data_IF_619513943522
#
_entry.id   IF_619513943522
#
_cell.length_a   1.000
_cell.length_b   1.000
_cell.length_c   1.000
_cell.angle_alpha   90.00
_cell.angle_beta   90.00
_cell.angle_gamma   90.00
#
_symmetry.space_group_name_H-M   'P 1'
#
loop_
_entity.id
_entity.type
_entity.pdbx_description
1 polymer ?
#
# COMPACT_ATOMS: atom_id res chain seq x y z
N UNK A 1 -22.94 4.27 13.31
CA UNK A 1 -21.56 4.61 14.08
C UNK A 1 -20.90 5.66 12.90
N UNK A 2 -19.75 6.51 13.22
CA UNK A 2 -19.30 7.08 12.19
C UNK A 2 -18.02 6.19 11.31
N UNK A 3 -17.87 6.25 9.94
CA UNK A 3 -16.90 5.20 9.29
C UNK A 3 -15.37 5.63 9.73
N UNK A 4 -14.99 4.74 9.72
CA UNK A 4 -13.46 5.05 9.72
C UNK A 4 -12.86 5.73 8.45
N UNK A 5 -13.43 5.14 7.47
CA UNK A 5 -13.07 5.64 6.31
C UNK A 5 -13.99 6.09 4.99
N UNK A 6 -14.66 6.92 5.20
CA UNK A 6 -15.73 7.49 3.80
C UNK A 6 -15.46 8.15 2.33
N UNK A 7 -15.54 7.52 1.31
CA UNK A 7 -15.37 8.08 0.00
C UNK A 7 -16.82 8.76 -0.41
N UNK A 8 -16.90 9.84 -0.87
CA UNK A 8 -18.17 10.06 -1.18
C UNK A 8 -18.09 10.88 -2.53
N UNK A 9 -18.96 10.41 -3.92
CA UNK A 9 -18.61 10.76 -5.00
C UNK A 9 -17.31 11.10 -5.69
N UNK A 10 -16.42 10.63 -4.77
CA UNK A 10 -15.26 10.65 -5.85
C UNK A 10 -14.49 10.52 -7.18
N UNK A 11 -14.72 11.48 -8.04
CA UNK A 11 -14.19 11.35 -9.38
C UNK A 11 -12.88 11.91 -9.42
N UNK A 12 -12.08 11.42 -10.42
CA UNK A 12 -10.69 11.38 -11.27
C UNK A 12 -10.78 11.95 -12.70
N UNK A 13 -10.24 12.75 -13.01
CA UNK A 13 -10.08 13.20 -14.20
C UNK A 13 -8.32 13.99 -14.95
N UNK A 14 -8.32 13.59 -15.92
CA UNK A 14 -6.81 14.48 -16.16
C UNK A 14 -7.17 15.03 -17.49
N UNK A 15 -6.33 16.14 -17.66
CA UNK A 15 -6.74 16.42 -19.24
C UNK A 15 -5.39 15.71 -19.81
N UNK A 16 -5.78 15.93 -21.31
CA UNK A 16 -5.06 15.20 -22.36
C UNK A 16 -5.27 15.88 -23.45
N UNK A 17 -4.42 15.83 -24.23
CA UNK A 17 -4.24 16.03 -26.06
C UNK A 17 -5.78 16.08 -26.47
N UNK A 18 -6.42 14.68 -26.21
CA UNK A 18 -7.79 14.56 -26.94
C UNK A 18 -9.50 14.68 -26.29
N UNK A 19 -8.24 15.77 -25.22
CA UNK A 19 -10.08 16.12 -24.08
C UNK A 19 -9.40 15.80 -22.41
N UNK A 20 -10.63 16.09 -21.71
CA UNK A 20 -10.85 15.47 -20.93
C UNK A 20 -11.14 14.08 -20.31
N UNK A 21 -9.59 13.33 -19.92
CA UNK A 21 -10.09 12.08 -19.90
C UNK A 21 -10.86 11.53 -18.48
N UNK A 22 -11.81 10.92 -17.92
CA UNK A 22 -12.45 10.47 -16.92
C UNK A 22 -11.95 9.21 -16.05
N UNK A 23 -11.00 9.28 -15.61
CA UNK A 23 -10.47 7.66 -14.98
C UNK A 23 -11.17 7.13 -13.63
N UNK A 24 -11.64 7.64 -12.79
CA UNK A 24 -12.68 7.40 -11.58
C UNK A 24 -14.06 8.63 -11.83
N UNK A 25 -15.42 8.03 -11.31
CA UNK A 25 -16.50 8.81 -11.54
C UNK A 25 -17.11 8.02 -10.53
N UNK A 26 -18.05 8.95 -9.54
CA UNK A 26 -18.77 8.75 -8.97
C UNK A 26 -18.73 7.45 -7.86
N UNK A 27 -17.33 6.98 -7.66
CA UNK A 27 -16.97 6.17 -6.42
C UNK A 27 -17.52 6.40 -5.23
N UNK A 28 -18.01 5.42 -4.11
CA UNK A 28 -18.70 6.10 -3.06
C UNK A 28 -18.41 4.34 -2.38
N UNK A 29 -17.85 4.34 -1.27
CA UNK A 29 -17.45 3.39 -0.06
C UNK A 29 -17.26 3.77 1.11
N UNK A 30 -18.09 3.15 2.15
CA UNK A 30 -17.44 3.18 3.68
C UNK A 30 -16.94 2.09 4.17
N UNK A 31 -16.00 2.39 4.98
CA UNK A 31 -15.35 1.24 5.61
C UNK A 31 -15.54 1.44 7.14
N UNK A 32 -15.91 0.61 7.76
CA UNK A 32 -16.05 0.37 9.16
C UNK A 32 -15.02 0.69 9.89
N UNK A 33 -14.53 1.06 11.56
CA UNK A 33 -13.60 0.80 12.24
C UNK A 33 -13.37 -0.91 12.94
N UNK A 34 -12.12 -1.31 12.23
CA UNK A 34 -11.48 -2.39 12.03
C UNK A 34 -12.10 -3.42 11.03
N UNK A 35 -12.91 -2.82 10.37
CA UNK A 35 -12.96 -3.50 8.68
C UNK A 35 -11.82 -3.49 8.01
N UNK A 36 -11.54 -4.53 7.19
CA UNK A 36 -10.93 -4.93 5.97
C UNK A 36 -11.47 -5.21 4.59
N UNK A 37 -11.06 -3.70 3.76
CA UNK A 37 -11.82 -3.91 2.39
C UNK A 37 -10.67 -3.92 1.56
N UNK A 38 -10.87 -4.57 0.67
CA UNK A 38 -10.30 -5.16 -0.88
C UNK A 38 -11.01 -4.14 -1.80
N UNK A 39 -10.07 -3.41 -2.86
CA UNK A 39 -10.82 -3.14 -4.11
C UNK A 39 -9.57 -3.65 -5.28
N UNK A 40 -10.51 -4.94 -5.41
CA UNK A 40 -10.56 -5.44 -7.12
C UNK A 40 -10.49 -5.11 -8.37
N UNK A 41 -10.23 -4.97 -9.59
CA UNK A 41 -10.25 -5.02 -10.86
C UNK A 41 -8.99 -5.03 -11.74
N UNK A 42 -9.09 -4.83 -13.20
CA UNK A 42 -8.38 -4.76 -14.25
C UNK A 42 -7.24 -3.76 -14.04
N UNK A 43 -6.42 -4.24 -14.39
CA UNK A 43 -5.18 -3.04 -14.94
C UNK A 43 -5.28 -2.28 -15.08
N UNK A 44 -5.33 -0.93 -14.32
CA UNK A 44 -5.49 0.60 -15.33
C UNK A 44 -7.14 1.17 -14.84
N UNK A 45 -7.85 0.28 -14.16
CA UNK A 45 -9.17 0.89 -14.10
C UNK A 45 -9.22 2.04 -12.95
N UNK A 46 -8.18 2.10 -12.60
CA UNK A 46 -8.14 3.46 -11.62
C UNK A 46 -8.14 2.90 -10.04
N UNK A 47 -7.56 1.89 -9.58
CA UNK A 47 -7.55 1.23 -8.03
C UNK A 47 -6.42 1.96 -7.26
N UNK A 48 -5.37 1.93 -7.71
CA UNK A 48 -4.04 3.08 -7.39
C UNK A 48 -4.56 4.56 -7.42
N UNK A 49 -5.45 4.97 -8.43
CA UNK A 49 -5.92 6.48 -8.12
C UNK A 49 -6.78 7.03 -6.97
N UNK A 50 -7.56 5.93 -6.56
CA UNK A 50 -8.51 5.80 -5.81
C UNK A 50 -7.72 5.91 -4.63
N UNK A 51 -7.19 5.03 -4.52
CA UNK A 51 -5.85 4.59 -2.99
C UNK A 51 -5.30 5.82 -2.75
N UNK A 52 -4.45 6.55 -4.20
CA UNK A 52 -3.10 7.58 -3.75
C UNK A 52 -4.11 9.11 -3.42
N UNK A 53 -5.84 9.21 -3.43
CA UNK A 53 -6.31 10.15 -3.32
C UNK A 53 -6.52 9.92 -1.47
N UNK A 54 -6.47 8.67 -1.35
CA UNK A 54 -6.89 8.00 0.13
C UNK A 54 -5.58 8.41 0.95
N UNK A 55 -4.43 8.49 0.07
CA UNK A 55 -3.02 8.43 0.83
C UNK A 55 -3.06 10.14 0.27
N UNK A 56 -3.66 11.09 0.68
CA UNK A 56 -3.53 12.13 -0.19
C UNK A 56 -2.26 13.26 -1.01
N UNK A 57 -2.01 11.96 -1.96
CA UNK A 57 -0.83 12.26 -2.72
C UNK A 57 -1.60 12.87 -4.43
N UNK A 58 -2.50 12.60 -4.45
CA UNK A 58 -3.42 13.11 -5.60
C UNK A 58 -5.36 13.43 -4.86
N UNK A 59 -5.33 15.06 -5.60
CA UNK A 59 -6.17 15.57 -5.71
C UNK A 59 -7.54 14.91 -6.30
N UNK A 60 -8.45 14.72 -5.68
CA UNK A 60 -10.32 14.69 -6.44
C UNK A 60 -10.23 15.56 -6.90
N UNK A 61 -10.86 15.14 -8.52
CA UNK A 61 -11.71 15.84 -9.24
C UNK A 61 -13.14 16.48 -9.18
N UNK A 62 -13.67 15.78 -8.24
CA UNK A 62 -14.79 15.57 -7.61
C UNK A 62 -15.23 14.73 -6.67
N UNK A 63 -16.08 15.32 -5.67
CA UNK A 63 -16.07 14.55 -4.42
C UNK A 63 -15.11 14.64 -3.16
N UNK A 64 -14.78 13.73 -2.27
CA UNK A 64 -13.81 13.62 -1.19
C UNK A 64 -13.81 12.75 -0.71
N UNK A 65 -12.75 12.27 0.11
CA UNK A 65 -12.42 11.54 1.11
C UNK A 65 -12.64 11.75 2.27
N UNK A 66 -12.95 11.21 3.19
CA UNK A 66 -12.66 11.61 4.94
C UNK A 66 -12.52 10.80 5.72
N UNK A 67 -11.65 10.39 6.72
CA UNK A 67 -10.59 9.90 7.44
C UNK A 67 -11.01 10.48 8.74
N UNK A 68 -11.40 9.62 9.97
CA UNK A 68 -11.76 9.76 10.93
C UNK A 68 -12.79 11.10 11.47
N UNK A 69 -13.29 11.54 10.44
CA UNK A 69 -14.38 12.75 10.37
C UNK A 69 -13.35 13.95 10.36
N UNK A 70 -12.63 13.66 9.46
CA UNK A 70 -11.27 14.75 8.81
C UNK A 70 -11.17 14.55 7.19
N UNK A 71 -11.78 15.76 5.89
CA UNK A 71 -11.48 15.17 4.96
C UNK A 71 -9.88 15.26 4.80
N UNK A 72 -9.47 14.26 3.60
CA UNK A 72 -8.28 14.07 3.91
C UNK A 72 -7.50 15.25 2.20
N UNK A 73 -7.10 16.17 2.63
CA UNK A 73 -6.30 17.64 2.11
C UNK A 73 -5.06 17.30 1.49
N UNK A 74 -4.11 16.04 1.63
CA UNK A 74 -2.62 15.96 1.61
C UNK A 74 -1.98 15.02 2.47
N UNK A 75 -1.19 14.44 2.97
CA UNK A 75 -0.20 13.35 3.42
C UNK A 75 -0.60 13.66 4.57
N UNK A 76 -1.49 12.35 5.92
CA UNK A 76 -1.50 12.66 7.20
C UNK A 76 -1.05 11.37 8.35
N UNK A 77 -1.08 11.84 9.22
CA UNK A 77 -0.22 10.66 9.98
C UNK A 77 -1.52 9.60 10.67
N UNK A 78 -2.98 10.13 10.67
CA UNK A 78 -3.96 9.01 10.76
C UNK A 78 -3.99 8.06 9.39
N UNK A 79 -2.84 8.22 9.01
CA UNK A 79 -3.10 6.40 7.68
C UNK A 79 -1.54 6.13 7.40
N UNK A 80 -1.44 4.83 7.75
CA UNK A 80 -0.06 4.18 7.48
C UNK A 80 -0.43 3.95 5.73
N UNK A 81 0.51 3.97 5.56
CA UNK A 81 1.01 3.58 3.81
C UNK A 81 2.07 2.13 3.63
N UNK A 82 1.42 1.53 3.19
CA UNK A 82 2.38 0.00 2.56
C UNK A 82 2.38 0.68 0.97
N UNK A 83 3.82 0.35 -0.09
CA UNK A 83 3.78 0.68 -1.70
C UNK A 83 3.89 -0.51 -2.13
N UNK A 84 3.67 -1.04 -3.11
CA UNK A 84 3.87 -1.70 -3.91
C UNK A 84 5.59 -2.41 -3.89
N UNK A 85 6.15 -1.43 -4.44
CA UNK A 85 7.38 -1.53 -3.71
C UNK A 85 7.61 -0.94 -2.20
N UNK A 86 8.97 -1.34 -1.47
CA UNK A 86 8.86 -1.07 -0.16
C UNK A 86 8.81 -0.07 0.08
N UNK A 87 9.54 1.29 -0.93
CA UNK A 87 9.75 2.68 -0.65
C UNK A 87 10.49 2.54 0.25
N UNK A 88 11.64 1.84 0.81
CA UNK A 88 12.61 2.29 1.61
C UNK A 88 13.40 3.32 1.32
N UNK A 89 14.03 4.39 2.46
CA UNK A 89 14.91 5.15 2.31
C UNK A 89 16.54 4.08 2.28
N UNK A 90 17.55 4.03 1.07
CA UNK A 90 18.45 3.59 0.66
C UNK A 90 19.66 3.40 1.78
N UNK A 91 19.51 5.14 2.06
CA UNK A 91 20.40 5.24 3.40
C UNK A 91 20.30 5.45 4.78
N UNK A 92 19.12 4.95 4.89
CA UNK A 92 18.87 4.49 6.48
C UNK A 92 18.87 2.78 6.46
N UNK A 93 19.46 2.26 7.74
CA UNK A 93 19.13 0.96 8.25
C UNK A 93 17.47 0.69 8.19
N UNK A 94 17.01 -0.58 8.36
CA UNK A 94 16.20 -1.21 8.75
C UNK A 94 14.96 -0.66 10.25
N UNK A 95 15.85 -0.31 10.59
CA UNK A 95 15.46 0.42 12.43
C UNK A 95 15.30 1.73 11.99
N UNK A 96 16.27 2.26 11.46
CA UNK A 96 16.21 3.68 10.96
C UNK A 96 14.99 4.03 10.22
N UNK A 97 14.80 3.28 9.43
CA UNK A 97 13.55 3.55 8.44
C UNK A 97 12.53 3.14 9.32
N UNK A 98 11.99 2.65 9.98
CA UNK A 98 11.20 1.91 10.96
C UNK A 98 11.12 3.50 11.89
N UNK A 99 12.05 3.81 12.73
CA UNK A 99 12.38 5.34 13.78
C UNK A 99 11.69 6.36 12.95
N UNK A 100 11.81 6.69 11.57
CA UNK A 100 11.20 8.02 11.12
C UNK A 100 9.93 8.05 11.37
N UNK A 101 8.72 6.90 11.58
CA UNK A 101 7.55 6.58 11.81
C UNK A 101 7.42 6.53 13.16
N UNK A 102 8.07 6.62 14.11
CA UNK A 102 7.91 5.93 15.62
C UNK A 102 8.31 8.00 15.93
N UNK A 103 9.68 8.61 15.69
CA UNK A 103 9.56 9.92 15.51
C UNK A 103 8.69 10.62 15.24
N UNK A 104 7.57 10.53 14.35
CA UNK A 104 5.91 11.25 14.43
C UNK A 104 5.34 11.32 15.62
N UNK A 105 5.39 10.08 15.83
CA UNK A 105 4.12 9.77 16.89
C UNK A 105 4.02 10.65 18.47
N UNK A 106 5.81 10.09 18.83
CA UNK A 106 6.04 10.99 20.03
C UNK A 106 7.62 11.65 19.76
N UNK A 107 7.73 12.62 19.76
CA UNK A 107 9.20 13.55 19.62
C UNK A 107 9.94 12.80 21.13
N UNK A 108 9.11 13.55 22.47
CA UNK A 108 9.53 13.17 23.71
C UNK A 108 10.12 12.20 23.90
N UNK A 109 10.07 10.90 23.80
CA UNK A 109 10.45 9.62 23.94
C UNK A 109 11.81 9.87 24.08
N UNK A 110 12.57 9.19 24.78
CA UNK A 110 13.74 8.85 24.95
C UNK A 110 14.47 8.09 23.63
N UNK A 111 15.67 8.02 23.09
CA UNK A 111 16.17 7.49 22.14
C UNK A 111 16.14 6.06 22.49
N UNK A 112 16.30 5.58 23.99
CA UNK A 112 16.43 4.29 24.02
C UNK A 112 15.06 3.68 23.69
N UNK A 113 13.94 4.72 24.60
CA UNK A 113 12.72 4.08 23.98
C UNK A 113 12.25 3.89 22.92
N UNK A 114 12.57 4.99 21.99
CA UNK A 114 12.63 4.98 19.87
C UNK A 114 13.06 4.09 19.51
N UNK A 115 14.08 2.93 20.17
CA UNK A 115 14.89 2.03 19.57
C UNK A 115 14.35 1.15 19.74
N UNK A 116 13.83 0.73 21.30
CA UNK A 116 13.07 -0.17 21.67
C UNK A 116 11.38 -0.79 20.68
N UNK A 117 10.86 0.76 20.67
CA UNK A 117 9.55 0.58 19.99
C UNK A 117 10.11 0.30 18.11
N UNK A 118 11.13 0.66 17.87
CA UNK A 118 11.24 0.04 16.15
C UNK A 118 11.67 -1.06 16.30
N UNK A 119 12.17 -1.78 17.26
CA UNK A 119 12.82 -2.87 17.25
C UNK A 119 11.55 -3.67 17.51
N UNK A 120 10.28 -3.71 18.56
CA UNK A 120 9.31 -4.38 18.42
C UNK A 120 8.43 -4.64 17.24
N UNK A 121 8.60 -3.28 16.37
CA UNK A 121 7.76 -3.32 15.23
C UNK A 121 8.33 -4.68 14.05
N UNK A 122 9.78 -4.28 14.34
CA UNK A 122 10.40 -5.11 13.33
C UNK A 122 10.53 -6.80 13.60
N UNK A 123 10.06 -6.66 14.66
CA UNK A 123 9.79 -8.07 15.30
C UNK A 123 8.82 -8.78 15.32
N UNK A 124 7.81 -7.65 15.31
CA UNK A 124 6.46 -7.96 14.83
C UNK A 124 6.04 -8.64 13.66
N UNK A 125 6.91 -8.51 12.71
CA UNK A 125 7.04 -8.52 11.32
C UNK A 125 8.25 -9.52 11.13
N UNK A 126 8.55 -10.32 11.80
CA UNK A 126 9.71 -11.74 12.08
C UNK A 126 11.26 -11.07 11.32
N UNK A 127 11.39 -9.88 11.30
CA UNK A 127 12.50 -9.36 11.32
C UNK A 127 12.98 -9.28 12.56
N UNK A 128 13.80 -10.45 13.06
CA UNK A 128 15.24 -10.45 14.23
C UNK A 128 16.11 -10.56 13.57
N UNK A 129 17.41 -9.83 14.17
CA UNK A 129 18.97 -9.25 13.61
C UNK A 129 19.37 -9.25 12.37
N UNK A 130 18.21 -8.49 11.61
CA UNK A 130 18.80 -7.56 10.66
C UNK A 130 18.12 -6.32 10.94
N UNK A 131 18.27 -5.53 11.87
CA UNK A 131 17.67 -4.73 11.75
C UNK A 131 18.58 -2.82 12.15
N UNK A 132 19.84 -3.63 11.76
CA UNK A 132 20.93 -2.63 11.61
C UNK A 132 21.54 -2.67 9.58
N UNK A 133 20.78 -3.86 9.41
CA UNK A 133 21.21 -3.83 7.77
C UNK A 133 20.63 -2.80 6.80
N UNK A 134 21.02 -2.33 6.22
CA UNK A 134 20.93 -1.49 4.60
C UNK A 134 19.57 -1.68 3.86
N UNK A 135 18.75 -1.45 3.28
CA UNK A 135 17.77 -1.90 2.29
C UNK A 135 18.84 -2.78 0.87
N UNK A 136 19.53 -2.78 0.64
CA UNK A 136 20.76 -3.62 -0.16
C UNK A 136 20.80 -4.67 -0.03
N UNK A 137 21.33 -4.92 1.44
CA UNK A 137 22.29 -5.94 1.99
C UNK A 137 20.18 -6.93 2.57
N UNK A 138 19.12 -6.54 2.16
CA UNK A 138 17.70 -7.34 2.39
C UNK A 138 17.22 -7.96 1.04
N UNK A 139 16.42 -8.99 1.19
CA UNK A 139 15.65 -9.40 0.28
C UNK A 139 14.47 -8.74 -0.27
N UNK A 140 13.77 -9.28 -1.16
CA UNK A 140 12.49 -8.14 -1.28
C UNK A 140 11.39 -7.72 -0.43
N UNK A 141 11.41 -10.14 0.17
CA UNK A 141 10.30 -9.76 1.25
C UNK A 141 10.42 -9.17 2.78
N UNK A 142 12.12 -8.96 2.53
CA UNK A 142 12.64 -8.37 4.04
C UNK A 142 12.16 -6.93 4.07
N UNK A 143 12.25 -6.11 2.89
CA UNK A 143 12.27 -5.11 2.44
C UNK A 143 11.22 -4.90 2.89
N UNK A 144 9.81 -5.51 2.53
CA UNK A 144 8.43 -5.25 2.25
C UNK A 144 8.09 -5.30 3.99
N UNK A 145 8.70 -6.64 4.60
CA UNK A 145 8.43 -5.96 5.63
C UNK A 145 8.52 -5.29 6.57
N UNK A 146 10.11 -4.67 6.83
CA UNK A 146 10.33 -3.19 6.89
C UNK A 146 9.17 -2.08 6.64
N UNK A 147 9.12 -1.87 5.09
CA UNK A 147 7.56 -1.21 4.99
C UNK A 147 6.41 -1.00 5.73
N UNK A 148 5.84 -2.17 6.14
CA UNK A 148 4.67 -2.64 6.90
C UNK A 148 4.88 -2.34 8.25
N UNK A 149 6.31 -3.11 9.19
CA UNK A 149 6.34 -2.12 10.06
C UNK A 149 6.60 -0.72 10.31
N UNK A 150 7.06 -0.18 9.45
CA UNK A 150 7.07 1.32 9.53
C UNK A 150 5.51 1.91 9.34
N UNK A 151 5.01 1.78 8.46
CA UNK A 151 3.50 1.75 8.58
C UNK A 151 2.31 1.53 9.88
N UNK A 152 3.06 0.45 10.35
CA UNK A 152 2.42 -0.19 12.04
C UNK A 152 2.95 1.17 12.82
N UNK A 153 4.31 1.25 12.65
CA UNK A 153 4.55 2.31 13.88
C UNK A 153 4.10 3.62 14.10
N UNK A 154 3.50 4.29 13.12
CA UNK A 154 2.54 5.47 12.49
C UNK A 154 1.57 5.68 13.85
N UNK A 155 0.95 4.00 14.47
CA UNK A 155 -0.19 3.87 15.12
C UNK A 155 -1.52 4.27 14.51
N UNK A 156 -1.67 3.93 13.38
CA UNK A 156 -2.43 4.84 12.17
C UNK A 156 -3.87 4.58 12.48
N UNK A 157 -5.20 5.48 12.18
CA UNK A 157 -6.33 4.99 12.32
C UNK A 157 -6.69 3.98 10.61
N UNK A 158 -6.19 3.99 9.73
CA UNK A 158 -6.12 3.37 8.51
C UNK A 158 -4.83 3.11 7.80
N UNK A 159 -4.82 2.16 7.64
CA UNK A 159 -4.14 1.20 6.80
C UNK A 159 -4.15 1.39 4.92
N UNK A 160 -3.30 1.81 4.61
CA UNK A 160 -3.60 2.07 2.80
C UNK A 160 -2.38 0.92 2.56
N UNK A 161 -2.79 -0.28 1.79
CA UNK A 161 -1.92 -1.02 0.88
C UNK A 161 -2.53 -1.06 -0.30
N UNK A 162 -1.29 -0.82 -1.34
CA UNK A 162 -0.86 -0.93 -2.70
C UNK A 162 0.08 -2.37 -3.29
N UNK A 163 -1.11 -2.66 -3.42
CA UNK A 163 -0.56 -4.32 -4.09
C UNK A 163 0.67 -4.61 -3.02
N UNK A 164 0.28 -4.75 -2.07
CA UNK A 164 1.69 -5.27 -0.97
C UNK A 164 2.67 -6.49 -1.53
N UNK A 165 1.86 -7.61 -1.81
CA UNK A 165 2.43 -8.54 -2.29
C UNK A 165 2.55 -8.98 -3.14
N UNK A 166 2.71 -8.57 -4.47
CA UNK A 166 2.75 -8.44 -5.51
C UNK A 166 4.17 -8.97 -6.34
N UNK A 167 5.44 -8.42 -6.01
CA UNK A 167 6.35 -8.37 -5.96
C UNK A 167 7.14 -9.81 -4.96
N UNK A 168 6.61 -10.73 -4.47
CA UNK A 168 6.95 -11.56 -3.61
C UNK A 168 6.89 -12.94 -4.11
N UNK A 169 8.27 -13.67 -3.58
CA UNK A 169 7.76 -15.34 -3.99
C UNK A 169 6.32 -16.00 -3.41
N UNK A 170 6.03 -16.98 -3.39
CA UNK A 170 4.77 -17.39 -3.19
C UNK A 170 4.92 -17.61 -1.72
N UNK A 171 5.87 -18.49 -1.30
CA UNK A 171 6.27 -18.63 0.15
C UNK A 171 6.16 -17.37 0.97
N UNK A 172 7.28 -16.03 0.79
CA UNK A 172 7.20 -15.26 1.62
C UNK A 172 6.13 -14.33 1.64
N UNK A 173 5.00 -14.43 0.08
CA UNK A 173 3.85 -13.61 0.18
C UNK A 173 2.95 -14.48 1.53
N UNK A 174 2.78 -15.94 1.36
CA UNK A 174 2.09 -16.16 2.74
C UNK A 174 2.29 -16.32 3.55
N UNK A 175 3.88 -16.48 4.27
CA UNK A 175 3.71 -15.83 5.53
C UNK A 175 3.94 -14.47 5.58
N UNK A 176 3.59 -13.51 5.28
CA UNK A 176 3.52 -11.96 5.08
C UNK A 176 2.03 -11.64 5.01
N UNK A 177 1.12 -12.28 4.61
CA UNK A 177 -0.33 -12.69 4.58
C UNK A 177 -0.53 -12.63 6.14
N UNK A 178 -0.04 -14.27 6.44
CA UNK A 178 -0.37 -14.45 7.70
C UNK A 178 -0.19 -13.53 8.59
N UNK A 179 1.06 -13.02 8.61
CA UNK A 179 1.77 -11.56 9.77
C UNK A 179 0.72 -10.36 9.16
N UNK A 180 0.83 -9.94 8.59
CA UNK A 180 -0.41 -9.06 8.55
C UNK A 180 -1.83 -8.86 8.94
N UNK A 181 -2.32 -10.49 8.40
CA UNK A 181 -3.74 -10.50 9.04
C UNK A 181 -3.81 -10.52 10.69
N UNK A 182 -2.49 -11.43 11.05
CA UNK A 182 -2.70 -11.16 12.64
C UNK A 182 -2.29 -10.10 13.08
N UNK A 183 -1.28 -9.11 13.04
CA UNK A 183 -0.97 -7.34 13.20
C UNK A 183 -1.93 -6.65 13.19
N UNK A 184 -3.19 -7.14 12.18
CA UNK A 184 -4.68 -6.42 12.38
C UNK A 184 -5.61 -6.50 13.15
N UNK A 185 -5.58 -7.79 13.20
CA UNK A 185 -6.55 -8.33 14.19
C UNK A 185 -6.18 -7.85 15.79
N UNK A 186 -5.02 -8.10 15.63
CA UNK A 186 -4.69 -8.05 16.96
C UNK A 186 -4.31 -6.35 17.33
N UNK A 187 -4.33 -5.09 16.42
CA UNK A 187 -4.22 -3.53 16.93
C UNK A 187 -5.70 -3.56 15.84
N UNK A 188 -6.93 -4.42 15.70
CA UNK A 188 -7.97 -3.98 15.55
C UNK A 188 -8.08 -3.04 14.41
N UNK A 189 -6.95 -2.81 13.53
CA UNK A 189 -6.82 -1.93 12.27
C UNK A 189 -7.55 -1.68 11.16
N UNK A 190 -8.06 -0.65 11.03
CA UNK A 190 -9.00 -0.81 9.57
C UNK A 190 -8.33 -0.61 8.36
N UNK A 191 -8.71 -1.19 7.24
CA UNK A 191 -7.78 -1.25 6.21
C UNK A 191 -8.27 -1.57 4.50
N UNK A 192 -7.82 -0.46 3.83
CA UNK A 192 -8.08 -0.43 2.39
C UNK A 192 -7.11 -0.78 1.85
N UNK A 193 -6.91 -2.07 1.08
CA UNK A 193 -6.10 -2.93 0.19
C UNK A 193 -6.98 -2.71 -1.40
N UNK A 194 -5.67 -2.43 -2.12
CA UNK A 194 -5.83 -2.71 -3.53
C UNK A 194 -4.67 -4.14 -4.14
N UNK A 195 -5.65 -4.86 -4.42
CA UNK A 195 -4.83 -6.19 -5.29
C UNK A 195 -5.75 -6.88 -6.50
N UNK A 196 -4.81 -7.44 -7.12
CA UNK A 196 -5.01 -8.02 -8.62
C UNK A 196 -5.42 -9.43 -8.33
N UNK A 197 -5.54 -10.26 -6.68
CA UNK A 197 -5.13 -11.31 -6.80
C UNK A 197 -6.57 -11.23 -5.82
N UNK A 198 -7.86 -12.76 -6.47
CA UNK A 198 -8.99 -12.77 -6.28
C UNK A 198 -9.06 -13.83 -4.69
N UNK A 199 -7.78 -14.47 -4.95
CA UNK A 199 -7.44 -15.27 -3.28
C UNK A 199 -6.82 -14.63 -2.38
N UNK A 200 -6.28 -13.82 -2.67
CA UNK A 200 -5.22 -12.42 -1.46
C UNK A 200 -6.75 -11.90 -0.99
N UNK A 201 -7.69 -11.40 -2.21
CA UNK A 201 -8.93 -10.82 -1.27
C UNK A 201 -9.60 -11.26 -0.64
N UNK A 202 -10.02 -12.47 -0.92
CA UNK A 202 -11.33 -13.56 -0.20
C UNK A 202 -10.55 -14.34 1.26
N UNK A 203 -9.00 -14.41 1.35
CA UNK A 203 -8.02 -14.30 2.60
C UNK A 203 -8.22 -13.45 3.32
N UNK A 204 -8.10 -12.56 3.07
CA UNK A 204 -7.70 -11.04 3.96
C UNK A 204 -9.20 -10.12 3.97
N UNK A 205 -10.01 -9.72 3.19
CA UNK A 205 -10.73 -8.70 3.56
C UNK A 205 -12.29 -9.40 4.22
N UNK A 206 -12.85 -8.35 4.78
CA UNK A 206 -13.94 -9.08 5.07
C UNK A 206 -15.39 -8.44 4.23
N UNK A 207 -15.04 -7.72 2.98
CA UNK A 207 -15.23 -7.19 1.97
C UNK A 207 -14.80 -6.85 1.02
N UNK A 208 -14.86 -7.45 -0.67
CA UNK A 208 -14.35 -6.82 -1.67
C UNK A 208 -14.85 -6.43 -2.40
N UNK A 209 -14.46 -5.14 -2.82
CA UNK A 209 -15.07 -3.69 -3.96
C UNK A 209 -14.43 -4.45 -5.08
N UNK A 210 -15.39 -4.63 -6.00
CA UNK A 210 -14.93 -4.64 -7.21
C UNK A 210 -14.90 -3.78 -8.36
N UNK A 211 -14.31 -3.59 -8.76
CA UNK A 211 -14.32 -2.21 -9.77
C UNK A 211 -14.34 -1.60 -10.78
N UNK A 212 -15.28 -1.49 -11.61
CA UNK A 212 -15.71 -1.73 -12.96
C UNK A 212 -14.11 -1.40 -14.15
N UNK A 213 -14.80 -1.39 -15.24
CA UNK A 213 -13.89 -0.79 -15.95
C UNK A 213 -13.73 0.45 -16.34
N UNK A 214 -12.35 1.61 -17.30
CA UNK A 214 -11.98 2.51 -17.72
C UNK A 214 -13.34 2.53 -19.02
N UNK A 215 -13.37 3.89 -19.86
CA UNK A 215 -13.47 4.98 -18.89
C UNK A 215 -14.33 5.77 -18.01
N UNK A 216 -14.19 6.24 -16.61
CA UNK A 216 -15.14 6.69 -15.59
C UNK A 216 -15.26 5.36 -14.80
N UNK A 217 -14.49 4.89 -14.26
CA UNK A 217 -14.84 3.61 -13.37
C UNK A 217 -15.47 3.48 -11.92
N UNK A 218 -16.15 2.75 -11.77
CA UNK A 218 -16.74 3.10 -10.36
C UNK A 218 -16.97 1.80 -9.55
N UNK A 219 -17.98 1.86 -8.46
CA UNK A 219 -18.34 0.17 -7.64
C UNK A 219 -18.80 -0.39 -9.15
N UNK A 220 -18.77 -1.54 -8.83
CA UNK A 220 -19.31 -2.47 -9.40
C UNK A 220 -20.57 -3.35 -8.71
N UNK A 221 -19.88 -4.00 -7.52
CA UNK A 221 -20.14 -5.05 -7.17
C UNK A 221 -19.89 -4.50 -5.86
N UNK A 222 -20.07 -5.01 -4.29
CA UNK A 222 -19.55 -5.09 -3.46
C UNK A 222 -19.87 -6.58 -2.79
N UNK A 223 -18.68 -7.52 -2.82
CA UNK A 223 -19.00 -9.06 -2.12
C UNK A 223 -18.72 -8.53 -0.58
N UNK A 224 -19.48 -9.21 0.35
CA UNK A 224 -18.97 -9.25 1.76
C UNK A 224 -18.26 -11.17 1.58
N UNK A 225 -17.45 -11.36 2.69
CA UNK A 225 -16.73 -12.30 2.79
C UNK A 225 -17.31 -12.80 4.04
N UNK A 226 -18.12 -13.82 4.11
CA UNK A 226 -18.59 -14.23 5.29
C UNK A 226 -17.47 -15.45 6.20
N UNK A 227 -16.41 -14.97 6.22
CA UNK A 227 -15.59 -16.17 7.09
C UNK A 227 -14.83 -15.48 8.40
N UNK A 228 -14.64 -15.47 9.08
CA UNK A 228 -14.14 -14.70 10.15
C UNK A 228 -12.53 -14.88 10.18
N UNK A 229 -11.76 -13.68 10.87
CA UNK A 229 -10.60 -13.37 10.74
C UNK A 229 -10.30 -13.32 12.08
N UNK A 230 -8.76 -14.16 12.17
CA UNK A 230 -8.22 -14.54 11.15
C UNK A 230 -8.16 -16.02 10.82
N UNK A 231 -7.91 -16.16 9.16
CA UNK A 231 -8.70 -17.25 8.07
C UNK A 231 -7.74 -18.15 8.09
N UNK A 232 -7.67 -19.52 8.32
CA UNK A 232 -6.92 -20.59 8.01
C UNK A 232 -6.89 -21.02 6.33
N UNK A 233 -5.95 -21.04 5.75
CA UNK A 233 -5.93 -20.99 4.25
C UNK A 233 -6.10 -22.39 3.91
N UNK A 234 -6.14 -23.77 4.36
CA UNK A 234 -6.37 -24.82 4.48
C UNK A 234 -8.25 -25.17 4.41
N UNK A 235 -8.38 -24.38 5.91
CA UNK A 235 -9.97 -24.63 6.02
C UNK A 235 -10.70 -23.75 4.76
N UNK A 236 -10.14 -22.94 4.46
CA UNK A 236 -10.94 -21.86 3.72
C UNK A 236 -11.10 -22.43 2.79
N UNK A 237 -9.78 -22.99 1.82
CA UNK A 237 -10.10 -23.79 0.46
C UNK A 237 -10.96 -24.85 0.41
N UNK A 238 -11.10 -25.92 1.36
CA UNK A 238 -12.20 -26.75 1.77
C UNK A 238 -13.46 -26.65 1.70
N UNK A 239 -13.91 -25.32 2.18
CA UNK A 239 -14.91 -24.39 1.96
C UNK A 239 -15.85 -24.63 0.58
N UNK A 240 -17.35 -25.02 0.43
CA UNK A 240 -17.57 -25.00 -0.76
C UNK A 240 -18.01 -22.98 -0.95
N UNK A 241 -18.32 -22.45 0.15
CA UNK A 241 -19.06 -21.07 -0.18
C UNK A 241 -17.50 -20.06 -0.44
N UNK A 242 -16.39 -20.75 -0.21
CA UNK A 242 -15.23 -20.18 -1.03
C UNK A 242 -15.32 -20.34 -2.38
N UNK A 243 -15.26 -21.53 -3.18
CA UNK A 243 -15.39 -21.73 -4.46
C UNK A 243 -16.32 -20.87 -4.94
N UNK A 244 -17.64 -20.39 -4.32
CA UNK A 244 -19.09 -20.04 -4.85
C UNK A 244 -18.28 -18.23 -4.96
N UNK A 245 -17.88 -17.56 -4.12
CA UNK A 245 -17.32 -16.52 -3.78
C UNK A 245 -16.30 -16.44 -5.01
N UNK A 246 -15.27 -16.93 -5.21
CA UNK A 246 -14.59 -16.80 -5.86
C UNK A 246 -14.63 -16.90 -7.71
N UNK A 247 -15.28 -17.79 -7.48
CA UNK A 247 -16.30 -17.64 -8.68
C UNK A 247 -17.18 -16.14 -9.55
N UNK A 248 -17.90 -15.97 -8.41
CA UNK A 248 -18.45 -14.34 -8.81
C UNK A 248 -17.59 -13.58 -8.87
N UNK A 249 -16.39 -13.55 -8.24
CA UNK A 249 -15.41 -12.43 -8.54
C UNK A 249 -14.47 -12.18 -9.58
N UNK A 250 -13.99 -13.71 -10.07
CA UNK A 250 -13.88 -13.68 -11.42
C UNK A 250 -14.98 -13.81 -12.32
N UNK A 251 -15.87 -14.28 -12.62
CA UNK A 251 -17.07 -13.50 -13.09
C UNK A 251 -17.52 -12.41 -13.33
N UNK A 252 -17.16 -11.47 -12.44
CA UNK A 252 -17.36 -9.78 -12.49
C UNK A 252 -16.12 -9.84 -13.70
N UNK A 253 -14.90 -10.30 -12.75
CA UNK A 253 -13.88 -9.59 -13.80
C UNK A 253 -13.66 -10.11 -15.37
N UNK A 254 -13.85 -11.08 -15.62
CA UNK A 254 -14.28 -11.89 -17.06
C UNK A 254 -15.64 -10.98 -17.71
N UNK A 255 -16.32 -10.51 -17.07
CA UNK A 255 -17.65 -9.85 -18.03
C UNK A 255 -17.11 -8.47 -18.39
N UNK A 256 -16.17 -7.75 -17.01
CA UNK A 256 -15.92 -6.55 -17.57
C UNK A 256 -14.74 -6.64 -18.38
N UNK A 257 -13.76 -7.64 -18.57
CA UNK A 257 -12.45 -7.80 -19.09
C UNK A 257 -12.96 -7.37 -20.99
N UNK A 258 -14.08 -8.04 -21.56
CA UNK A 258 -14.43 -7.91 -23.29
C UNK A 258 -14.93 -6.31 -23.07
N UNK A 259 -14.57 -5.42 -22.79
CA UNK A 259 -15.17 -3.84 -22.72
C UNK A 259 -14.20 -2.32 -23.20
N UNK A 260 -12.82 -3.02 -22.48
CA UNK A 260 -11.67 -2.23 -22.60
C UNK A 260 -10.29 -2.69 -23.38
N UNK A 261 -10.10 -3.53 -24.46
CA UNK A 261 -9.10 -3.13 -25.60
C UNK A 261 -8.29 -1.89 -25.46
N UNK A 262 -7.68 -1.59 -24.59
CA UNK A 262 -6.04 -0.46 -24.32
C UNK A 262 -5.61 -1.29 -24.92
N UNK A 263 -4.66 -0.78 -25.81
CA UNK A 263 -3.40 -1.43 -26.83
C UNK A 263 -2.67 -1.34 -25.88
N UNK A 264 -1.78 -2.84 -25.01
CA UNK A 264 -0.82 -2.73 -23.80
C UNK A 264 0.44 -3.23 -24.63
N UNK A 265 1.07 -1.73 -24.35
CA UNK A 265 2.84 -1.69 -24.99
C UNK A 265 3.17 -2.92 -24.43
N UNK A 266 4.05 -3.67 -25.34
CA UNK A 266 4.64 -5.10 -24.93
C UNK A 266 5.77 -4.52 -23.56
N UNK A 267 5.46 -5.34 -22.55
CA UNK A 267 6.61 -5.13 -21.26
C UNK A 267 7.64 -6.39 -21.89
N UNK A 268 8.57 -5.38 -22.51
CA UNK A 268 10.17 -6.15 -22.30
C UNK A 268 10.51 -7.34 -21.05
N UNK A 269 11.12 -8.14 -21.31
CA UNK A 269 11.36 -8.82 -20.02
C UNK A 269 12.20 -8.10 -19.45
N UNK A 270 12.36 -8.18 -18.36
CA UNK A 270 12.85 -7.38 -17.28
C UNK A 270 13.30 -8.40 -16.45
N UNK A 271 14.85 -9.04 -16.03
CA UNK A 271 15.46 -9.85 -15.83
C UNK A 271 15.35 -9.51 -14.06
N UNK A 272 15.08 -10.51 -13.12
CA UNK A 272 14.25 -10.41 -11.90
C UNK A 272 15.64 -9.77 -10.82
N UNK A 273 16.65 -9.58 -10.59
CA UNK A 273 17.64 -8.33 -9.55
C UNK A 273 16.96 -7.10 -9.16
N UNK A 274 16.91 -7.52 -7.60
CA UNK A 274 16.80 -5.94 -7.24
C UNK A 274 15.12 -5.60 -7.64
N UNK A 275 14.50 -5.32 -6.94
CA UNK A 275 12.36 -4.29 -6.93
C UNK A 275 13.27 -3.17 -7.32
N UNK A 276 12.33 -2.77 -7.77
CA UNK A 276 12.26 -0.86 -8.77
C UNK A 276 12.91 -0.31 -7.73
N UNK A 277 13.49 1.21 -7.66
CA UNK A 277 13.69 1.68 -6.35
C UNK A 277 12.56 2.77 -6.54
N UNK A 278 12.33 3.57 -5.27
CA UNK A 278 11.21 3.81 -5.08
C UNK A 278 11.13 5.32 -6.00
N UNK A 279 9.76 5.32 -6.39
CA UNK A 279 9.47 6.68 -7.85
C UNK A 279 9.65 7.81 -7.08
N UNK A 280 9.98 9.02 -7.49
CA UNK A 280 10.17 9.98 -6.59
C UNK A 280 8.60 10.43 -5.73
N UNK A 281 7.65 10.19 -6.18
CA UNK A 281 6.31 10.33 -5.54
C UNK A 281 6.11 9.47 -4.65
N UNK A 282 7.13 7.96 -4.17
CA UNK A 282 6.68 7.30 -2.90
C UNK A 282 7.78 8.30 -2.04
N UNK A 283 9.29 8.86 -2.88
CA UNK A 283 10.29 9.66 -1.98
C UNK A 283 9.42 10.60 -1.12
N UNK A 284 8.70 11.47 -2.26
CA UNK A 284 8.03 12.11 -1.89
C UNK A 284 7.20 12.47 -0.42
N UNK A 285 6.33 11.61 -0.81
CA UNK A 285 5.47 11.19 0.39
C UNK A 285 6.18 10.60 1.66
N UNK A 286 7.33 9.74 1.83
CA UNK A 286 8.25 9.70 2.91
C UNK A 286 8.64 10.74 2.85
N UNK A 287 9.25 11.66 2.36
CA UNK A 287 9.31 12.91 3.24
C UNK A 287 9.06 13.39 3.48
N UNK A 288 7.55 13.70 2.99
CA UNK A 288 6.08 14.67 4.10
C UNK A 288 5.89 13.87 5.03
N UNK A 289 5.64 12.44 4.98
CA UNK A 289 4.87 11.68 6.11
C UNK A 289 6.04 11.40 7.11
N UNK A 290 7.03 11.97 7.34
CA UNK A 290 8.07 11.69 8.41
C UNK A 290 9.32 13.30 8.46
N UNK A 291 8.67 14.52 7.53
CA UNK A 291 9.11 15.53 8.26
C UNK A 291 10.17 15.40 8.37
N UNK A 292 11.32 14.83 7.54
CA UNK A 292 12.81 14.78 6.55
C UNK A 292 13.65 15.66 6.93
N UNK A 293 12.39 17.10 6.71
CA UNK A 293 13.21 17.99 6.47
C UNK A 293 13.57 19.01 7.61
N UNK A 294 12.81 18.19 8.89
CA UNK A 294 13.99 18.58 10.62
C UNK A 294 14.71 18.13 10.70
N UNK A 295 15.32 16.43 9.60
CA UNK A 295 16.63 15.80 10.35
C UNK A 295 17.55 16.49 9.84
N UNK A 296 18.01 17.95 8.76
CA UNK A 296 19.01 18.21 8.07
C UNK A 296 20.16 18.37 9.05
N UNK A 297 19.75 18.33 10.66
CA UNK A 297 21.21 18.82 11.09
C UNK A 297 21.77 17.70 12.12
N UNK A 298 21.21 16.52 12.08
CA UNK A 298 21.83 15.48 13.39
C UNK A 298 22.63 14.34 12.02
N UNK A 299 22.31 14.12 10.89
CA UNK A 299 23.30 13.27 10.20
C UNK A 299 24.25 13.79 9.56
N UNK A 300 25.54 13.43 10.11
CA UNK A 300 26.84 13.08 9.53
C UNK A 300 26.96 12.60 8.10
N UNK A 301 27.16 13.70 7.07
CA UNK A 301 27.14 12.99 5.78
C UNK A 301 26.12 12.80 4.98
N UNK A 302 25.72 13.91 4.43
CA UNK A 302 24.29 13.78 3.48
C UNK A 302 25.18 14.51 2.28
N UNK A 303 24.99 13.20 1.08
CA UNK A 303 24.70 13.85 -0.14
C UNK A 303 24.07 14.76 -0.66
N UNK A 304 24.25 15.98 -1.05
CA UNK A 304 23.25 16.77 -1.83
C UNK A 304 22.08 16.30 -2.47
N UNK A 305 20.95 16.65 -2.77
CA UNK A 305 20.16 16.17 -3.71
C UNK A 305 20.46 16.11 -5.22
N UNK A 306 21.62 17.21 -5.52
CA UNK A 306 22.30 16.82 -7.08
C UNK A 306 23.13 15.52 -6.98
N UNK A 307 23.89 15.13 -6.11
CA UNK A 307 24.56 14.21 -5.62
C UNK A 307 23.73 12.35 -5.62
N UNK A 308 22.20 12.78 -5.25
CA UNK A 308 21.32 11.72 -4.99
C UNK A 308 20.74 11.10 -6.47
N UNK A 309 20.35 12.57 -7.13
CA UNK A 309 20.52 12.25 -9.11
C UNK A 309 21.45 11.84 -9.72
N UNK A 310 22.77 11.92 -9.81
CA UNK A 310 23.46 11.56 -9.76
C UNK A 310 23.97 10.11 -9.81
N UNK A 311 23.56 9.86 -8.57
CA UNK A 311 23.94 8.36 -7.96
C UNK A 311 22.32 6.98 -8.49
N UNK A 312 21.74 7.87 -8.41
CA UNK A 312 20.05 7.32 -9.50
C UNK A 312 20.41 7.09 -10.72
N UNK A 313 21.02 7.85 -11.37
CA UNK A 313 21.79 8.16 -12.70
C UNK A 313 22.73 6.96 -13.52
N UNK A 314 23.70 7.31 -12.35
CA UNK A 314 24.67 5.99 -12.35
C UNK A 314 24.37 4.10 -11.94
N UNK A 315 23.55 4.00 -11.30
CA UNK A 315 22.70 3.08 -11.02
C UNK A 315 21.79 2.22 -12.03
N UNK A 316 21.29 3.13 -12.94
CA UNK A 316 20.63 2.88 -14.13
C UNK A 316 21.33 2.55 -14.86
N UNK A 317 22.41 3.43 -15.49
CA UNK A 317 23.43 3.36 -16.64
C UNK A 317 24.46 2.06 -16.37
N UNK A 318 24.64 1.40 -15.05
CA UNK A 318 25.11 0.19 -14.75
C UNK A 318 24.18 -1.21 -15.07
N UNK A 319 22.91 -1.10 -15.41
CA UNK A 319 21.94 -1.58 -15.39
C UNK A 319 21.94 -2.09 -16.99
N UNK A 320 22.23 -1.08 -17.92
CA UNK A 320 22.68 -1.19 -19.41
C UNK A 320 23.72 -1.35 -20.08
N UNK A 321 24.78 -1.74 -19.49
CA UNK A 321 26.27 -2.98 -19.80
C UNK A 321 26.47 -3.74 -19.39
#
# INVERSE_FOLDING_TARGET
>A
MIPALEITRLGKSYDTDQGKANIVKDFNLKIAEGEFVCIIGHSGCGKSTVLSIAMGLNDASEGGIIIGGREVVGPGLDRGVVFQSSALLPWLTARENVLLAVDQVDQRLSAKVRQALADKFLNAVGLVGVADCYPDELSAGMRQRVGIARAFALEPRVLLLDEPFSLLDVITRMELQDQLMQLCAEQHKTVLMVTHDVDEALLLADRVVMMTNGPAATVGEILAVPFERPRDRLSLIDDPSYHQLRSQLLGFLDQHAMHGAVPTRPVSERSATAGPAPTPEELFVIEKFTGFNRFRGEFRKKPAMEDLAAHLARTHVKALS
#
